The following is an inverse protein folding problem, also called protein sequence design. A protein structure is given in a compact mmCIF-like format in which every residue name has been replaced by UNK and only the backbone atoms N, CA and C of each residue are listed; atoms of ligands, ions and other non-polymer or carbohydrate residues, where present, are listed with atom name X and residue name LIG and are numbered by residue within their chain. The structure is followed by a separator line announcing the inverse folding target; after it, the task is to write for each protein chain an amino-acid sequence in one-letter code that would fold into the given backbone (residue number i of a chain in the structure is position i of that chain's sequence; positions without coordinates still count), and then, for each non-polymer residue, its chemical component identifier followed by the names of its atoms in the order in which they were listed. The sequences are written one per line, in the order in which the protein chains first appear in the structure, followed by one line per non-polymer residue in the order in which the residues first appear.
data_IF_417582023554
#
_entry.id   IF_417582023554
#
_cell.length_a   1.000
_cell.length_b   1.000
_cell.length_c   1.000
_cell.angle_alpha   90.00
_cell.angle_beta   90.00
_cell.angle_gamma   90.00
#
_symmetry.space_group_name_H-M   'P 1'
#
loop_
_entity.id
_entity.type
_entity.pdbx_description
1 polymer ?
#
# COMPACT_ATOMS: atom_id res chain seq x y z
N UNK A 1 -10.84 1.70 38.59
CA UNK A 1 -10.52 0.56 37.07
C UNK A 1 -11.32 0.18 36.06
N UNK A 2 -12.64 0.81 36.11
CA UNK A 2 -13.71 0.56 35.06
C UNK A 2 -12.62 1.18 34.21
N UNK A 3 -12.44 2.94 34.33
CA UNK A 3 -11.85 3.87 33.33
C UNK A 3 -10.59 3.39 32.50
N UNK A 4 -9.76 2.58 32.96
CA UNK A 4 -8.29 2.24 32.84
C UNK A 4 -8.63 0.98 31.63
N UNK A 5 -9.80 0.25 31.71
CA UNK A 5 -10.16 -0.53 30.48
C UNK A 5 -10.75 -0.24 29.72
N UNK A 6 -11.51 0.95 29.81
CA UNK A 6 -11.96 1.82 28.66
C UNK A 6 -10.77 2.27 28.22
N UNK A 7 -9.70 2.86 28.29
CA UNK A 7 -8.63 3.67 27.93
C UNK A 7 -7.55 2.72 27.29
N UNK A 8 -7.51 1.30 27.80
CA UNK A 8 -6.39 0.37 27.60
C UNK A 8 -7.09 -0.35 26.08
N UNK A 9 -9.04 -0.71 26.14
CA UNK A 9 -9.42 -1.29 24.75
C UNK A 9 -9.99 -0.06 23.70
N UNK A 10 -9.73 1.28 23.95
CA UNK A 10 -9.63 2.13 23.13
C UNK A 10 -7.74 2.59 22.32
N UNK A 11 -7.28 2.61 23.21
CA UNK A 11 -5.83 2.16 22.91
C UNK A 11 -5.45 1.31 21.56
N UNK A 12 -5.91 -0.27 22.03
CA UNK A 12 -6.04 -1.29 21.52
C UNK A 12 -6.19 -0.88 20.26
N UNK A 13 -7.87 -0.71 19.83
CA UNK A 13 -8.78 -0.09 18.56
C UNK A 13 -7.89 0.92 17.99
N UNK A 14 -7.43 1.83 18.35
CA UNK A 14 -6.75 2.94 17.77
C UNK A 14 -5.38 2.17 16.98
N UNK A 15 -4.36 1.56 18.04
CA UNK A 15 -3.19 0.82 17.36
C UNK A 15 -3.57 -0.23 16.68
N UNK A 16 -4.75 -0.46 15.97
CA UNK A 16 -4.85 -1.17 14.99
C UNK A 16 -5.44 -0.82 13.77
N UNK A 17 -5.97 0.46 13.67
CA UNK A 17 -6.18 1.50 12.63
C UNK A 17 -4.93 1.89 12.14
N UNK A 18 -4.12 2.43 13.17
CA UNK A 18 -2.88 2.69 12.66
C UNK A 18 -2.05 1.86 11.44
N UNK A 19 -1.84 0.49 12.23
CA UNK A 19 -1.58 -0.56 11.16
C UNK A 19 -2.42 -0.97 9.72
N UNK A 20 -3.35 -0.33 9.44
CA UNK A 20 -3.83 -1.02 8.04
C UNK A 20 -3.11 0.06 7.01
N UNK A 21 -2.65 -0.32 6.10
CA UNK A 21 -2.02 -0.53 5.51
C UNK A 21 -3.49 0.94 4.53
N UNK A 22 -2.40 1.90 3.49
CA UNK A 22 -3.05 3.02 2.72
C UNK A 22 -3.91 1.68 1.91
N UNK A 23 -5.95 2.50 2.01
CA UNK A 23 -6.57 1.65 1.28
C UNK A 23 -6.55 1.52 -0.32
N UNK A 24 -5.77 2.69 -0.90
CA UNK A 24 -5.11 3.05 -2.06
C UNK A 24 -4.11 1.48 -2.86
N UNK A 25 -3.61 0.88 -1.42
CA UNK A 25 -2.64 -0.48 -2.25
C UNK A 25 -3.38 -1.52 -2.70
N UNK A 26 -4.53 -2.10 -2.53
CA UNK A 26 -5.63 -2.56 -3.20
C UNK A 26 -6.25 -2.55 -4.33
N UNK A 27 -6.69 -0.90 -4.63
CA UNK A 27 -7.58 -0.37 -5.35
C UNK A 27 -6.81 -0.88 -6.64
N UNK A 28 -7.84 -1.09 -7.79
CA UNK A 28 -7.79 -1.69 -9.04
C UNK A 28 -8.13 0.14 -9.77
N UNK A 29 -7.11 0.29 -10.83
CA UNK A 29 -7.33 1.21 -11.26
C UNK A 29 -8.31 1.48 -11.96
N UNK A 30 -8.84 2.62 -11.89
CA UNK A 30 -10.07 3.03 -12.89
C UNK A 30 -10.18 3.19 -14.30
N UNK A 31 -8.98 3.49 -14.52
CA UNK A 31 -8.76 3.41 -15.73
C UNK A 31 -7.97 2.52 -17.04
N UNK A 32 -9.14 2.24 -17.92
CA UNK A 32 -9.19 0.98 -18.71
C UNK A 32 -7.92 1.21 -19.88
N UNK A 33 -7.73 2.63 -20.32
CA UNK A 33 -6.84 2.77 -21.10
C UNK A 33 -5.40 2.76 -20.63
N UNK A 34 -4.53 2.00 -21.00
CA UNK A 34 -2.88 2.27 -20.87
C UNK A 34 -2.66 3.07 -21.62
N UNK A 35 -1.84 4.49 -20.57
CA UNK A 35 -0.98 5.55 -21.67
C UNK A 35 0.16 5.04 -21.18
N UNK A 36 0.67 4.20 -22.05
CA UNK A 36 2.39 4.31 -22.19
C UNK A 36 2.71 5.35 -22.78
N UNK A 37 3.74 6.64 -22.09
CA UNK A 37 4.37 7.22 -22.68
C UNK A 37 5.54 6.64 -23.89
N UNK A 38 5.90 7.03 -24.57
CA UNK A 38 7.01 6.41 -25.23
C UNK A 38 8.53 6.63 -24.31
N UNK A 39 8.32 7.07 -23.23
CA UNK A 39 9.62 7.17 -22.66
C UNK A 39 9.22 6.45 -21.02
N UNK A 40 10.74 5.68 -20.67
CA UNK A 40 10.74 4.87 -19.81
C UNK A 40 10.20 4.84 -18.41
N UNK A 41 8.93 5.19 -18.35
CA UNK A 41 8.87 5.35 -16.69
C UNK A 41 8.58 4.19 -16.28
N UNK A 42 9.40 4.47 -15.42
CA UNK A 42 9.24 3.38 -14.72
C UNK A 42 8.59 3.53 -13.18
N UNK A 43 7.57 2.33 -13.21
CA UNK A 43 6.03 2.53 -12.28
C UNK A 43 6.17 1.56 -11.52
N UNK A 44 6.03 1.47 -10.28
CA UNK A 44 5.93 0.24 -8.97
C UNK A 44 4.89 -0.05 -9.05
N UNK A 45 4.25 -1.47 -8.46
CA UNK A 45 2.98 -1.51 -7.95
C UNK A 45 3.33 -2.37 -6.71
N UNK A 46 2.36 -2.61 -5.67
CA UNK A 46 2.27 -3.20 -4.22
C UNK A 46 1.75 -4.92 -4.32
N UNK A 47 2.20 -5.65 -4.07
CA UNK A 47 2.44 -7.33 -4.40
C UNK A 47 1.55 -7.55 -3.15
N UNK A 48 0.59 -7.51 -2.27
CA UNK A 48 -0.35 -7.72 -1.13
C UNK A 48 0.00 -9.23 -0.60
N UNK A 49 0.46 -10.17 -1.63
CA UNK A 49 0.59 -11.69 -1.41
C UNK A 49 2.00 -11.74 -0.88
N UNK A 50 2.99 -11.06 -1.35
CA UNK A 50 4.11 -11.20 -0.97
C UNK A 50 4.82 -9.84 0.22
N UNK A 51 3.66 -8.86 0.45
CA UNK A 51 4.05 -7.72 0.72
C UNK A 51 5.20 -6.97 0.20
N UNK A 52 5.52 -7.07 -1.07
CA UNK A 52 6.40 -5.94 -1.59
C UNK A 52 6.11 -5.04 -2.85
N UNK A 53 6.87 -3.87 -2.82
CA UNK A 53 6.56 -3.45 -3.77
C UNK A 53 7.65 -3.58 -5.29
N UNK A 54 7.52 -3.66 -6.04
CA UNK A 54 7.99 -4.24 -7.70
C UNK A 54 7.95 -3.54 -8.33
N UNK A 55 8.84 -3.49 -9.38
CA UNK A 55 8.85 -2.56 -10.43
C UNK A 55 7.59 -3.59 -11.41
N UNK A 56 7.00 -2.67 -12.40
CA UNK A 56 6.18 -3.04 -13.50
C UNK A 56 7.24 -3.23 -14.46
N UNK A 57 6.76 -4.33 -15.08
CA UNK A 57 7.35 -4.58 -16.39
C UNK A 57 6.62 -4.24 -17.39
N UNK A 58 5.01 -4.38 -17.59
CA UNK A 58 4.39 -4.33 -18.74
C UNK A 58 2.85 -3.20 -17.93
N UNK A 59 3.11 -1.67 -17.88
CA UNK A 59 2.19 -1.12 -16.95
C UNK A 59 0.77 -1.35 -17.79
N UNK A 60 0.84 -1.40 -18.95
CA UNK A 60 -0.92 -2.07 -19.77
C UNK A 60 -1.20 -3.28 -19.53
N UNK A 61 -0.56 -4.15 -18.91
CA UNK A 61 -1.36 -5.45 -18.73
C UNK A 61 -1.43 -5.41 -17.26
N UNK A 62 -0.69 -4.90 -16.49
CA UNK A 62 -1.19 -4.96 -14.79
C UNK A 62 -1.67 -4.26 -14.14
N UNK A 63 -2.86 -4.51 -13.81
CA UNK A 63 -3.89 -4.11 -13.56
C UNK A 63 -3.81 -3.35 -12.31
N UNK A 64 -3.13 -2.77 -11.94
CA UNK A 64 -2.59 -2.50 -10.03
C UNK A 64 -2.24 -1.22 -10.14
N UNK A 65 -2.60 -0.65 -8.74
CA UNK A 65 -2.51 0.91 -8.65
C UNK A 65 -0.66 1.39 -9.18
N UNK A 66 -0.72 2.36 -9.34
CA UNK A 66 0.39 2.75 -9.87
C UNK A 66 1.72 3.72 -8.98
N UNK A 67 2.88 3.63 -8.94
CA UNK A 67 3.77 4.53 -7.94
C UNK A 67 4.87 5.51 -8.39
N UNK A 68 5.00 6.64 -8.89
CA UNK A 68 6.29 7.14 -9.48
C UNK A 68 7.48 6.32 -8.95
N UNK A 69 7.87 6.25 -7.29
CA UNK A 69 8.98 5.40 -7.36
C UNK A 69 8.43 4.20 -5.96
N UNK A 70 9.77 3.53 -5.87
CA UNK A 70 9.67 2.25 -4.93
C UNK A 70 9.01 2.64 -3.77
N UNK A 71 10.15 3.79 -3.25
CA UNK A 71 10.09 4.56 -1.56
C UNK A 71 8.54 5.18 -1.64
N UNK A 72 7.67 5.22 -2.52
CA UNK A 72 6.44 5.61 -2.48
C UNK A 72 5.54 4.65 -1.76
N UNK A 73 5.80 3.38 -2.68
CA UNK A 73 4.64 2.45 -3.09
C UNK A 73 4.83 2.29 -1.42
N UNK A 74 6.55 2.14 -0.96
CA UNK A 74 6.84 0.94 0.20
C UNK A 74 6.16 1.67 1.44
N UNK A 75 6.26 3.04 1.51
CA UNK A 75 5.96 4.07 2.71
C UNK A 75 4.01 3.62 2.49
N UNK A 76 3.51 4.17 1.37
CA UNK A 76 2.49 3.61 1.84
C UNK A 76 1.34 2.44 2.09
N UNK A 77 2.23 1.11 1.60
CA UNK A 77 1.91 0.10 1.32
C UNK A 77 2.29 -1.52 2.10
N UNK A 78 3.99 -1.06 2.09
CA UNK A 78 4.38 -1.95 3.11
C UNK A 78 4.42 -1.85 4.11
N UNK A 79 4.07 -3.03 4.86
CA UNK A 79 3.99 -2.81 6.58
C UNK A 79 5.34 -2.85 7.25
N UNK A 80 5.44 -1.89 8.12
CA UNK A 80 6.72 -2.20 8.76
C UNK A 80 6.63 -3.14 9.33
N UNK A 81 7.40 -4.18 9.13
CA UNK A 81 7.64 -5.68 9.97
C UNK A 81 8.22 -4.91 11.39
N UNK A 82 6.69 -4.47 12.58
CA UNK A 82 7.19 -3.81 13.66
C UNK A 82 8.24 -5.37 14.29
N UNK A 83 9.37 -4.93 14.33
CA UNK A 83 10.57 -5.75 14.86
C UNK A 83 10.23 -5.28 16.44
N UNK A 84 9.57 -6.62 17.15
CA UNK A 84 9.26 -7.04 18.51
C UNK A 84 9.91 -7.66 18.89
#
# INVERSE_FOLDING_TARGET
MKIYLFILSLALRLLNVLALKDPICGLKPRVNRCISAKESLVLYGYSESRNICYKIKNPCQTLVRRFATKEICQKLCQEELAEV
#
